data_IF_586524696836
#
_entry.id   IF_586524696836
#
_cell.length_a   1.000
_cell.length_b   1.000
_cell.length_c   1.000
_cell.angle_alpha   90.00
_cell.angle_beta   90.00
_cell.angle_gamma   90.00
#
_symmetry.space_group_name_H-M   'P 1'
#
loop_
_entity.id
_entity.type
_entity.pdbx_description
1 polymer ?
#
# COMPACT_ATOMS: atom_id res chain seq x y z
N UNK A 1 6.15 -30.61 21.16
CA UNK A 1 6.34 -29.32 21.82
C UNK A 1 5.84 -29.01 22.98
N UNK A 2 6.47 -28.59 24.45
CA UNK A 2 5.90 -28.80 25.49
C UNK A 2 5.03 -27.57 25.57
N UNK A 3 3.87 -27.81 25.58
CA UNK A 3 2.51 -26.67 25.83
C UNK A 3 2.72 -25.26 26.76
N UNK A 4 3.33 -25.92 27.73
CA UNK A 4 3.03 -24.91 28.68
C UNK A 4 4.35 -23.33 28.25
N UNK A 5 5.51 -24.37 27.45
CA UNK A 5 6.43 -23.45 27.09
C UNK A 5 5.99 -22.86 25.89
N UNK A 6 5.41 -23.04 24.87
CA UNK A 6 4.80 -22.02 23.72
C UNK A 6 3.85 -21.65 24.14
N UNK A 7 2.72 -21.77 25.00
CA UNK A 7 1.96 -20.59 25.99
C UNK A 7 2.55 -19.55 26.63
N UNK A 8 3.87 -19.67 26.96
CA UNK A 8 4.76 -18.66 27.78
C UNK A 8 5.21 -17.91 27.16
N UNK A 9 5.76 -18.36 25.74
CA UNK A 9 6.22 -17.54 24.54
C UNK A 9 5.17 -16.42 24.15
N UNK A 10 4.09 -17.28 23.58
CA UNK A 10 2.72 -16.10 23.19
C UNK A 10 2.89 -15.25 24.37
N UNK A 11 2.37 -15.74 25.44
CA UNK A 11 2.36 -14.73 26.58
C UNK A 11 3.13 -13.35 26.14
N UNK A 12 5.17 -13.83 26.82
CA UNK A 12 5.74 -12.69 26.31
C UNK A 12 5.73 -11.92 25.47
N UNK A 13 5.13 -12.42 23.92
CA UNK A 13 4.41 -11.87 22.89
C UNK A 13 3.57 -10.79 22.90
N UNK A 14 2.82 -10.99 23.68
CA UNK A 14 1.43 -10.46 24.33
C UNK A 14 1.59 -8.91 24.65
N UNK A 15 2.99 -9.16 26.03
CA UNK A 15 3.63 -8.41 26.72
C UNK A 15 4.36 -7.09 25.67
N UNK A 16 4.93 -7.79 24.70
CA UNK A 16 5.66 -7.16 23.92
C UNK A 16 4.85 -6.29 23.39
N UNK A 17 3.62 -6.86 22.92
CA UNK A 17 2.76 -5.29 22.10
C UNK A 17 2.27 -4.93 22.81
N UNK A 18 1.90 -4.99 24.21
CA UNK A 18 1.36 -4.21 24.95
C UNK A 18 2.45 -2.80 25.03
N UNK A 19 3.68 -3.40 25.36
CA UNK A 19 4.38 -2.53 25.59
C UNK A 19 4.55 -1.53 24.46
N UNK A 20 4.67 -2.20 23.36
CA UNK A 20 4.63 -1.13 21.88
C UNK A 20 3.33 -0.32 21.99
N UNK A 21 2.41 -0.47 22.34
CA UNK A 21 1.24 -0.05 22.45
C UNK A 21 1.78 1.40 23.68
N UNK A 22 1.69 1.31 24.40
CA UNK A 22 2.08 2.37 25.72
C UNK A 22 3.23 2.94 25.35
N UNK A 23 4.26 2.79 24.69
CA UNK A 23 5.08 3.72 24.44
C UNK A 23 4.67 4.49 22.92
N UNK A 24 4.13 4.15 22.07
CA UNK A 24 3.40 4.42 20.91
C UNK A 24 1.98 5.30 21.22
N UNK A 25 1.67 5.29 22.26
CA UNK A 25 0.54 6.03 22.61
C UNK A 25 0.70 7.26 23.38
N UNK A 26 2.03 6.91 24.00
CA UNK A 26 2.69 8.08 24.86
C UNK A 26 3.53 9.27 23.80
N UNK A 27 3.49 8.91 22.47
CA UNK A 27 4.15 9.93 21.27
C UNK A 27 2.94 10.41 20.66
N UNK A 28 2.11 9.93 20.91
CA UNK A 28 0.86 10.29 20.17
C UNK A 28 -0.12 11.09 21.39
N UNK A 29 0.01 11.07 22.36
CA UNK A 29 -0.48 11.92 23.67
C UNK A 29 -0.18 13.35 23.69
N UNK A 30 1.04 12.85 23.57
CA UNK A 30 2.64 14.69 24.06
C UNK A 30 2.56 14.78 22.20
N UNK A 31 1.62 14.79 21.53
CA UNK A 31 1.61 15.19 19.86
C UNK A 31 3.13 15.53 19.64
N UNK A 32 3.99 14.25 19.53
CA UNK A 32 5.25 13.97 18.51
C UNK A 32 5.03 14.23 17.89
N UNK A 33 6.31 14.64 16.74
CA UNK A 33 6.22 14.64 15.34
C UNK A 33 5.61 13.58 14.56
N UNK A 34 4.99 13.40 13.74
CA UNK A 34 4.35 12.28 12.93
C UNK A 34 5.42 11.59 12.21
N UNK A 35 6.35 11.79 12.43
CA UNK A 35 7.71 10.64 11.72
C UNK A 35 7.93 9.89 12.95
N UNK A 36 8.34 10.05 14.38
CA UNK A 36 8.49 9.41 15.23
C UNK A 36 7.38 8.61 15.90
N UNK A 37 6.13 9.29 15.67
CA UNK A 37 4.87 8.10 15.73
C UNK A 37 4.69 6.92 14.87
N UNK A 38 5.24 7.83 13.84
CA UNK A 38 5.33 6.44 12.27
C UNK A 38 6.28 5.17 12.72
N UNK A 39 7.20 5.54 13.21
CA UNK A 39 8.41 4.49 13.63
C UNK A 39 7.84 3.98 14.59
N UNK A 40 7.07 4.76 15.79
CA UNK A 40 7.06 3.77 17.39
C UNK A 40 5.58 2.49 16.62
N UNK A 41 4.75 3.23 15.47
CA UNK A 41 3.85 2.39 14.77
C UNK A 41 4.27 1.41 14.46
N UNK A 42 5.33 1.54 13.62
CA UNK A 42 5.74 0.59 12.80
C UNK A 42 6.33 -0.70 14.05
N UNK A 43 6.97 -0.39 15.22
CA UNK A 43 7.06 -1.27 16.31
C UNK A 43 6.19 -2.08 16.83
N UNK A 44 5.00 -1.27 16.91
CA UNK A 44 3.60 -1.53 17.40
C UNK A 44 3.29 -3.19 16.16
N UNK A 45 3.27 -2.64 14.54
CA UNK A 45 2.76 -3.78 13.79
C UNK A 45 3.85 -4.74 13.81
N UNK A 46 5.17 -4.65 13.93
CA UNK A 46 5.91 -6.11 13.98
C UNK A 46 5.59 -7.03 15.39
N UNK A 47 5.54 -6.32 16.72
CA UNK A 47 5.21 -6.94 17.90
C UNK A 47 3.81 -7.53 17.58
N UNK A 48 3.20 -7.05 16.83
CA UNK A 48 2.12 -7.61 16.75
C UNK A 48 1.77 -9.23 15.81
N UNK A 49 2.79 -8.92 14.47
CA UNK A 49 2.36 -9.89 13.80
C UNK A 49 3.13 -10.96 14.36
N UNK A 50 4.40 -10.61 15.33
CA UNK A 50 5.41 -11.46 16.13
C UNK A 50 4.60 -12.16 17.10
N UNK A 51 3.31 -11.94 17.66
CA UNK A 51 2.38 -12.11 18.44
C UNK A 51 1.32 -13.13 17.82
N UNK A 52 0.58 -12.56 16.28
CA UNK A 52 0.05 -13.38 15.50
C UNK A 52 0.96 -15.00 15.21
N UNK A 53 2.32 -15.06 14.58
CA UNK A 53 3.31 -16.22 14.46
C UNK A 53 3.37 -17.13 16.06
N UNK A 54 3.19 -16.68 17.04
CA UNK A 54 3.77 -17.10 18.55
C UNK A 54 1.98 -17.53 18.62
N UNK A 55 1.12 -17.48 18.40
CA UNK A 55 -0.34 -18.06 18.58
C UNK A 55 -0.46 -18.98 17.36
N UNK A 56 -0.05 -18.79 16.39
CA UNK A 56 -0.69 -20.11 15.70
C UNK A 56 0.19 -21.19 15.62
N UNK A 57 1.75 -20.80 16.14
CA UNK A 57 2.30 -22.00 16.87
C UNK A 57 1.95 -22.93 17.97
N UNK A 58 1.15 -21.84 19.12
CA UNK A 58 0.45 -22.27 20.17
C UNK A 58 -0.71 -23.36 19.68
N UNK A 59 -1.54 -22.46 18.70
CA UNK A 59 -2.63 -23.45 18.60
C UNK A 59 -2.54 -24.81 17.86
N UNK A 60 -1.20 -25.17 17.24
CA UNK A 60 -0.78 -26.35 16.60
C UNK A 60 -0.83 -27.60 17.90
N UNK A 61 -0.70 -27.29 19.16
CA UNK A 61 -0.52 -28.08 20.42
C UNK A 61 -2.10 -27.99 21.19
N UNK A 62 -2.82 -27.86 20.79
CA UNK A 62 -4.27 -27.86 21.12
C UNK A 62 -5.33 -28.98 21.58
N UNK A 63 -6.10 -29.27 21.80
CA UNK A 63 -7.52 -29.66 21.60
C UNK A 63 -8.40 -28.92 21.26
N UNK A 64 -9.48 -29.09 20.50
CA UNK A 64 -10.53 -28.41 19.63
C UNK A 64 -11.06 -27.66 20.99
N UNK A 65 -11.03 -27.70 22.16
CA UNK A 65 -11.74 -26.89 23.73
C UNK A 65 -10.92 -25.94 23.50
N UNK A 66 -9.85 -26.12 23.94
CA UNK A 66 -8.74 -25.24 23.88
C UNK A 66 -8.26 -24.45 23.09
N UNK A 67 -8.56 -24.65 21.54
CA UNK A 67 -7.96 -23.82 20.68
C UNK A 67 -9.82 -22.38 20.61
N UNK A 68 -10.50 -22.96 20.85
CA UNK A 68 -11.34 -21.98 20.78
C UNK A 68 -11.50 -20.68 21.63
N UNK A 69 -10.74 -21.86 22.87
CA UNK A 69 -10.42 -20.58 24.26
C UNK A 69 -9.49 -19.66 24.15
N UNK A 70 -8.56 -20.02 23.06
CA UNK A 70 -6.99 -19.55 22.51
C UNK A 70 -7.33 -18.15 21.28
N UNK A 71 -8.29 -18.94 20.83
CA UNK A 71 -8.70 -17.69 19.50
C UNK A 71 -9.54 -16.39 19.99
N UNK A 72 -10.70 -17.02 21.19
CA UNK A 72 -11.57 -16.16 21.80
C UNK A 72 -10.42 -15.18 22.18
N UNK A 73 -9.56 -15.46 22.92
CA UNK A 73 -8.23 -14.61 23.68
C UNK A 73 -7.37 -13.89 22.42
N UNK A 74 -7.32 -14.25 21.24
CA UNK A 74 -6.83 -13.62 20.14
C UNK A 74 -7.30 -12.79 19.19
N UNK A 75 -9.14 -12.76 19.18
CA UNK A 75 -9.75 -11.91 19.00
C UNK A 75 -9.87 -10.76 19.52
N UNK A 76 -9.43 -11.27 21.18
CA UNK A 76 -9.50 -9.57 21.88
C UNK A 76 -8.31 -8.81 21.87
N UNK A 77 -7.13 -9.55 21.59
CA UNK A 77 -5.61 -8.95 20.98
C UNK A 77 -6.08 -8.06 19.34
N UNK A 78 -6.39 -8.47 18.29
CA UNK A 78 -6.70 -8.31 17.37
C UNK A 78 -7.84 -6.97 17.65
N UNK A 79 -9.09 -6.88 17.84
CA UNK A 79 -9.72 -5.66 18.77
C UNK A 79 -9.11 -4.73 18.89
N UNK A 80 -8.17 -5.24 19.82
CA UNK A 80 -7.35 -3.88 20.36
C UNK A 80 -6.19 -3.35 19.59
N UNK A 81 -5.40 -4.02 18.52
CA UNK A 81 -4.94 -3.56 17.37
C UNK A 81 -5.59 -2.72 16.93
N UNK A 82 -6.83 -3.65 16.63
CA UNK A 82 -8.07 -2.32 15.29
C UNK A 82 -8.08 -0.89 16.25
N UNK A 83 -8.45 -0.73 17.17
CA UNK A 83 -8.46 -0.01 18.12
C UNK A 83 -7.34 1.47 17.44
N UNK A 84 -6.17 0.47 18.11
CA UNK A 84 -5.21 1.20 18.05
C UNK A 84 -4.89 2.16 16.94
N UNK A 85 -5.07 0.96 15.62
CA UNK A 85 -4.46 1.24 14.34
C UNK A 85 -5.63 2.48 14.05
N UNK A 86 -7.03 2.59 14.26
CA UNK A 86 -8.09 3.73 13.94
C UNK A 86 -7.31 4.86 14.98
N UNK A 87 -6.99 4.81 16.01
CA UNK A 87 -6.50 6.07 16.96
C UNK A 87 -4.98 6.22 16.15
N UNK A 88 -4.24 5.68 15.64
CA UNK A 88 -3.33 6.03 14.54
C UNK A 88 -3.09 6.77 13.46
N UNK A 89 -4.34 6.50 12.85
CA UNK A 89 -4.59 6.83 11.49
C UNK A 89 -5.52 8.59 12.00
N UNK A 90 -6.56 8.57 12.99
CA UNK A 90 -7.09 9.85 13.15
C UNK A 90 -5.97 10.71 13.73
N UNK A 91 -4.87 10.57 14.25
CA UNK A 91 -4.01 11.46 14.41
C UNK A 91 -3.03 11.64 13.53
N UNK A 92 -3.04 10.91 12.45
CA UNK A 92 -2.42 11.51 11.21
C UNK A 92 -3.06 12.45 10.39
N UNK A 93 -4.47 12.05 10.05
CA UNK A 93 -5.11 13.12 9.33
C UNK A 93 -5.42 14.22 10.31
N UNK A 94 -5.21 14.21 11.83
CA UNK A 94 -5.32 16.17 12.27
C UNK A 94 -3.84 16.61 11.85
N UNK A 95 -2.95 15.89 12.03
CA UNK A 95 -1.64 16.60 11.23
C UNK A 95 -1.55 16.99 10.00
N UNK A 96 -2.35 16.26 9.03
CA UNK A 96 -1.94 16.28 7.96
C UNK A 96 -3.18 17.74 7.18
N UNK A 97 -4.05 17.76 8.19
CA UNK A 97 -5.25 18.72 8.01
C UNK A 97 -4.92 20.45 8.73
N UNK A 98 -3.66 20.21 10.01
CA UNK A 98 -2.73 21.00 10.58
C UNK A 98 -1.71 21.53 9.67
N UNK A 99 -1.53 20.88 8.78
CA UNK A 99 -0.08 21.75 7.84
C UNK A 99 -1.13 22.26 6.77
N UNK A 100 -1.83 21.65 6.39
CA UNK A 100 -2.59 22.69 5.27
C UNK A 100 -3.27 24.12 5.69
N UNK A 101 -3.27 24.42 6.94
CA UNK A 101 -3.96 25.70 7.33
C UNK A 101 -2.51 26.22 7.54
N UNK A 102 -1.60 26.04 7.94
CA UNK A 102 -0.36 27.01 8.67
C UNK A 102 0.40 27.01 7.33
N UNK A 103 0.00 26.22 5.84
CA UNK A 103 0.46 26.82 4.30
C UNK A 103 -0.69 28.03 3.86
N UNK A 104 -1.51 28.35 4.44
CA UNK A 104 -3.09 29.38 4.36
C UNK A 104 -2.04 30.69 4.51
N UNK A 105 -1.96 30.76 5.92
CA UNK A 105 -1.46 31.51 6.41
C UNK A 105 0.50 32.18 6.58
N UNK A 106 1.22 31.22 5.80
CA UNK A 106 2.48 31.72 5.54
C UNK A 106 2.86 32.28 4.53
N UNK A 107 1.47 32.41 3.58
CA UNK A 107 1.61 33.26 1.83
C UNK A 107 1.39 34.71 2.18
N UNK A 108 1.07 35.22 3.03
CA UNK A 108 0.59 36.88 3.34
C UNK A 108 1.66 37.76 4.27
N UNK A 109 2.55 37.04 4.39
CA UNK A 109 3.63 37.88 4.95
C UNK A 109 5.52 37.51 4.26
N UNK A 110 6.19 37.93 3.35
CA UNK A 110 7.37 38.48 2.77
C UNK A 110 7.38 39.31 1.96
N UNK A 111 6.81 40.42 1.62
CA UNK A 111 7.44 41.45 0.51
C UNK A 111 8.20 42.34 1.57
N UNK A 112 9.17 42.04 1.93
CA UNK A 112 9.94 43.66 1.86
C UNK A 112 11.79 43.00 2.27
N UNK A 113 12.84 43.49 2.25
CA UNK A 113 13.87 43.46 2.98
C UNK A 113 15.09 43.05 3.23
N UNK A 114 16.11 42.64 2.35
CA UNK A 114 17.92 42.69 1.66
C UNK A 114 18.47 42.18 3.04
N UNK A 115 19.51 41.30 2.78
CA UNK A 115 20.96 41.35 3.37
C UNK A 115 21.37 40.91 4.54
N UNK A 116 22.02 39.94 5.07
CA UNK A 116 23.18 40.00 4.97
C UNK A 116 24.40 39.11 5.49
N UNK A 117 25.70 38.57 4.55
CA UNK A 117 26.18 37.91 4.85
C UNK A 117 26.59 37.20 6.40
N UNK A 118 27.49 35.77 6.82
CA UNK A 118 28.33 35.68 7.25
C UNK A 118 29.31 34.48 7.03
N UNK A 119 30.37 34.57 6.64
CA UNK A 119 30.93 33.22 7.04
C UNK A 119 31.61 32.48 7.73
N UNK A 120 32.19 31.26 7.71
CA UNK A 120 32.49 30.56 8.64
C UNK A 120 32.93 29.12 8.69
N UNK A 121 34.32 28.85 8.27
CA UNK A 121 35.09 28.06 7.82
C UNK A 121 35.11 26.62 9.00
N UNK A 122 35.45 25.17 8.53
CA UNK A 122 36.58 24.25 9.48
C UNK A 122 36.22 23.33 10.43
N UNK A 123 36.24 22.03 10.46
CA UNK A 123 37.24 21.34 9.37
C UNK A 123 36.93 19.97 9.48
N UNK A 124 37.57 18.99 8.57
CA UNK A 124 37.71 17.42 8.97
C UNK A 124 38.45 16.95 10.46
N UNK A 125 38.10 15.66 10.15
CA UNK A 125 38.88 14.42 10.20
C UNK A 125 38.40 13.14 11.74
N UNK A 126 38.26 11.94 11.68
CA UNK A 126 38.83 10.79 10.92
C UNK A 126 38.30 9.27 11.65
N UNK A 127 38.84 8.49 11.68
CA UNK A 127 39.42 7.41 11.74
C UNK A 127 38.69 6.63 13.55
N UNK A 128 38.54 4.99 13.32
CA UNK A 128 38.53 4.20 12.79
C UNK A 128 38.44 3.08 13.82
N UNK A 129 38.41 1.15 13.47
CA UNK A 129 38.50 0.61 13.92
C UNK A 129 37.30 -0.11 14.28
N UNK A 130 36.72 -1.41 13.69
CA UNK A 130 37.43 -2.37 13.80
C UNK A 130 37.11 -3.50 14.89
N UNK A 131 36.52 -4.51 14.34
CA UNK A 131 36.39 -6.06 14.97
C UNK A 131 35.56 -6.90 14.12
N UNK A 132 36.14 -7.74 13.91
CA UNK A 132 35.15 -9.40 13.36
C UNK A 132 34.81 -10.27 14.39
N UNK A 133 34.11 -10.86 14.01
CA UNK A 133 34.03 -12.19 14.51
C UNK A 133 33.24 -13.40 13.62
N UNK A 134 33.27 -13.76 12.87
CA UNK A 134 33.21 -14.87 12.03
C UNK A 134 32.81 -15.93 13.00
N UNK A 135 31.74 -16.90 12.99
CA UNK A 135 31.82 -18.20 12.86
C UNK A 135 31.09 -19.22 11.87
N UNK A 136 31.25 -19.55 12.01
CA UNK A 136 30.92 -20.95 10.61
C UNK A 136 29.84 -21.97 11.38
N UNK A 137 29.30 -22.95 9.57
CA UNK A 137 28.92 -24.06 9.60
C UNK A 137 27.53 -24.75 10.57
N UNK A 138 26.76 -24.90 10.07
CA UNK A 138 26.91 -26.82 9.27
C UNK A 138 25.49 -26.91 8.94
N UNK A 139 25.45 -27.42 7.36
CA UNK A 139 24.27 -27.92 6.77
C UNK A 139 24.38 -29.32 7.09
N UNK A 140 22.98 -30.54 6.91
CA UNK A 140 23.03 -31.29 5.95
C UNK A 140 21.51 -31.50 5.62
N UNK A 141 21.88 -31.72 4.44
CA UNK A 141 20.48 -32.15 2.90
C UNK A 141 19.84 -33.43 3.38
N UNK A 142 18.79 -33.28 2.64
CA UNK A 142 17.86 -33.77 2.01
C UNK A 142 17.23 -35.41 2.60
N UNK A 143 15.81 -35.88 2.38
CA UNK A 143 15.21 -37.37 1.93
C UNK A 143 14.24 -36.54 1.33
N UNK A 144 13.91 -37.61 0.48
CA UNK A 144 12.57 -37.56 -1.02
C UNK A 144 11.70 -38.81 -0.29
N UNK A 145 10.47 -38.53 -0.51
CA UNK A 145 9.50 -39.69 -0.99
C UNK A 145 8.36 -38.99 -1.17
N UNK A 146 7.82 -39.15 -2.01
CA UNK A 146 6.73 -39.04 -2.99
C UNK A 146 5.39 -39.73 -2.62
N UNK A 147 3.94 -39.27 -3.13
CA UNK A 147 2.96 -40.27 -3.51
C UNK A 147 1.48 -40.51 -3.13
N UNK A 148 0.67 -40.05 -3.73
CA UNK A 148 -0.71 -40.66 -3.89
C UNK A 148 -1.91 -40.02 -3.08
N UNK A 149 -2.60 -39.16 -3.48
CA UNK A 149 -4.22 -39.58 -3.88
C UNK A 149 -4.92 -40.09 -2.65
N UNK A 150 -5.97 -39.83 -2.26
CA UNK A 150 -7.19 -40.43 -2.14
C UNK A 150 -8.32 -39.40 -1.52
N UNK A 151 -8.97 -39.31 -2.73
CA UNK A 151 -10.52 -38.89 -2.08
C UNK A 151 -11.50 -39.12 -0.88
N UNK A 152 -11.80 -37.92 -0.28
CA UNK A 152 -13.09 -38.26 0.29
C UNK A 152 -14.05 -37.15 0.69
N UNK A 153 -15.18 -38.02 -0.17
CA UNK A 153 -16.39 -37.21 -0.73
C UNK A 153 -16.83 -36.60 0.82
N UNK A 154 -16.95 -35.44 1.26
CA UNK A 154 -17.73 -35.30 2.53
C UNK A 154 -19.11 -34.48 1.90
N UNK A 155 -20.52 -34.45 2.10
CA UNK A 155 -21.62 -33.81 1.39
C UNK A 155 -21.64 -32.97 2.96
N UNK A 156 -21.23 -31.42 2.70
CA UNK A 156 -21.72 -30.20 3.39
C UNK A 156 -22.54 -29.70 2.65
N UNK A 157 -23.95 -29.30 3.30
CA UNK A 157 -25.05 -28.14 2.64
C UNK A 157 -24.28 -26.77 2.97
N UNK A 158 -25.03 -25.61 1.93
CA UNK A 158 -24.03 -24.68 1.51
C UNK A 158 -22.54 -24.30 1.22
N UNK A 159 -22.58 -24.80 0.01
CA UNK A 159 -20.98 -24.50 -0.74
C UNK A 159 -21.38 -23.05 -1.19
N UNK A 160 -21.75 -21.72 -0.85
CA UNK A 160 -21.55 -20.10 -1.32
C UNK A 160 -20.14 -20.39 -2.36
N UNK A 161 -20.62 -20.96 -3.87
CA UNK A 161 -19.13 -20.82 -4.55
C UNK A 161 -18.87 -19.38 -4.52
N UNK A 162 -18.25 -18.78 -3.56
CA UNK A 162 -17.66 -17.54 -4.01
C UNK A 162 -16.46 -17.71 -5.42
N UNK A 163 -16.67 -17.57 -6.24
CA UNK A 163 -15.94 -16.80 -7.63
C UNK A 163 -14.75 -16.75 -6.61
N UNK A 164 -13.38 -16.92 -6.87
CA UNK A 164 -12.34 -16.50 -6.35
C UNK A 164 -12.00 -14.93 -6.61
N UNK A 165 -12.37 -14.50 -6.35
CA UNK A 165 -11.61 -12.99 -6.97
C UNK A 165 -11.15 -12.61 -8.01
N UNK A 166 -11.50 -12.77 -9.11
CA UNK A 166 -10.72 -12.48 -10.34
C UNK A 166 -9.32 -11.50 -9.85
N UNK A 167 -8.16 -11.64 -9.97
CA UNK A 167 -6.88 -11.18 -10.01
C UNK A 167 -6.93 -9.57 -10.92
N UNK A 168 -6.45 -8.71 -10.70
CA UNK A 168 -6.52 -7.52 -11.74
C UNK A 168 -5.52 -8.00 -12.67
N UNK A 169 -5.89 -7.59 -13.87
CA UNK A 169 -4.93 -7.76 -15.11
C UNK A 169 -4.41 -6.55 -15.34
N UNK A 170 -2.96 -6.28 -15.79
CA UNK A 170 -2.63 -4.95 -16.54
C UNK A 170 -1.87 -5.24 -17.94
N UNK A 171 -1.89 -4.16 -18.35
CA UNK A 171 -2.23 -4.09 -20.31
C UNK A 171 -0.98 -3.14 -20.43
N UNK A 172 -0.61 -2.41 -19.56
CA UNK A 172 0.40 -1.44 -19.98
C UNK A 172 -0.41 0.06 -20.04
N UNK A 173 -1.95 0.08 -19.56
CA UNK A 173 -2.12 1.45 -19.79
C UNK A 173 -1.54 2.13 -18.99
N UNK A 174 -0.92 3.43 -19.46
CA UNK A 174 -0.57 4.22 -17.89
C UNK A 174 -1.79 4.68 -16.77
N UNK A 175 -2.75 4.43 -17.39
CA UNK A 175 -3.93 5.10 -16.80
C UNK A 175 -4.95 3.99 -15.79
N UNK A 176 -4.18 2.95 -16.09
CA UNK A 176 -4.95 2.20 -15.32
C UNK A 176 -3.88 1.46 -14.03
N UNK A 177 -2.46 2.09 -14.39
CA UNK A 177 -1.55 1.10 -13.40
C UNK A 177 -1.26 1.51 -12.08
N UNK A 178 -2.10 2.88 -11.27
CA UNK A 178 -1.89 3.06 -10.03
C UNK A 178 -3.05 2.52 -9.44
N UNK A 179 -4.26 2.22 -10.35
CA UNK A 179 -5.53 0.99 -9.84
C UNK A 179 -5.16 0.01 -10.26
N UNK A 180 -4.18 -0.89 -10.38
CA UNK A 180 -3.93 -2.17 -10.93
C UNK A 180 -2.96 -2.40 -9.88
N UNK A 181 -1.95 -1.52 -9.53
CA UNK A 181 -0.50 -1.66 -8.02
C UNK A 181 -1.86 -1.85 -7.05
N UNK A 182 -2.64 -0.63 -6.77
CA UNK A 182 -3.17 -0.43 -5.23
C UNK A 182 -4.33 -2.20 -5.22
N UNK A 183 -4.84 -2.57 -6.24
CA UNK A 183 -5.99 -3.94 -6.17
C UNK A 183 -5.03 -4.85 -6.15
N UNK A 184 -3.90 -4.99 -6.81
CA UNK A 184 -2.79 -6.04 -6.87
C UNK A 184 -2.63 -6.52 -5.16
N UNK A 185 -2.03 -5.03 -4.75
CA UNK A 185 -1.47 -4.93 -2.90
C UNK A 185 -2.49 -5.55 -2.26
N UNK A 186 -3.91 -4.78 -2.65
CA UNK A 186 -4.98 -5.76 -1.52
C UNK A 186 -5.05 -6.75 -1.65
N UNK A 187 -4.93 -7.47 -2.97
CA UNK A 187 -5.56 -9.19 -3.20
C UNK A 187 -4.32 -9.43 -2.96
N UNK A 188 -3.22 -9.62 -2.93
CA UNK A 188 -1.97 -10.58 -2.80
C UNK A 188 -1.00 -10.36 -1.72
N UNK A 189 -0.59 -9.37 -1.75
CA UNK A 189 0.61 -9.28 -1.17
C UNK A 189 0.21 -9.07 0.48
N UNK A 190 -1.32 -9.23 1.00
CA UNK A 190 -1.61 -9.69 2.62
C UNK A 190 -1.43 -11.14 2.56
N UNK A 191 -1.44 -11.99 1.58
CA UNK A 191 -1.33 -13.06 1.85
C UNK A 191 -0.60 -14.24 1.41
N UNK A 192 0.52 -13.51 0.63
CA UNK A 192 1.49 -14.43 -0.38
C UNK A 192 2.91 -14.15 -0.09
N UNK A 193 3.93 -15.42 0.15
CA UNK A 193 5.12 -15.02 -0.20
C UNK A 193 5.37 -13.97 -0.89
N UNK A 194 6.90 -13.33 -0.79
CA UNK A 194 7.62 -12.21 -1.59
C UNK A 194 7.64 -13.07 -3.38
N UNK A 195 8.24 -14.56 -3.27
CA UNK A 195 8.06 -15.24 -3.89
C UNK A 195 7.05 -15.41 -4.90
N UNK A 196 5.93 -16.26 -4.49
CA UNK A 196 4.58 -16.23 -4.74
C UNK A 196 4.14 -14.81 -5.40
N UNK A 197 4.06 -14.04 -4.83
CA UNK A 197 3.66 -12.43 -5.09
C UNK A 197 4.34 -11.95 -6.35
N UNK A 198 5.45 -12.39 -6.91
CA UNK A 198 5.82 -12.15 -7.49
C UNK A 198 5.62 -13.04 -8.97
N UNK A 199 5.19 -14.07 -8.95
CA UNK A 199 4.87 -15.05 -9.96
C UNK A 199 3.66 -14.84 -9.82
N UNK A 200 2.58 -14.60 -9.20
CA UNK A 200 1.13 -13.89 -9.12
C UNK A 200 1.42 -12.35 -10.13
N UNK A 201 2.28 -11.74 -9.63
CA UNK A 201 2.82 -10.60 -10.71
C UNK A 201 2.92 -10.71 -12.15
N UNK A 202 3.62 -11.50 -12.32
CA UNK A 202 3.73 -11.99 -13.65
C UNK A 202 2.43 -12.60 -14.21
N UNK A 203 1.70 -13.54 -13.93
CA UNK A 203 0.42 -13.85 -13.91
C UNK A 203 -0.01 -12.74 -14.86
N UNK A 204 -0.33 -11.70 -14.37
CA UNK A 204 -1.51 -10.40 -14.26
C UNK A 204 -0.84 -9.81 -15.20
N UNK A 205 0.08 -9.72 -15.23
CA UNK A 205 0.68 -8.82 -16.41
C UNK A 205 0.55 -9.55 -17.90
N UNK A 206 0.09 -8.71 -18.64
CA UNK A 206 0.18 -8.80 -20.44
C UNK A 206 1.66 -8.91 -20.84
N UNK A 207 2.05 -9.03 -22.42
CA UNK A 207 3.18 -9.62 -22.81
C UNK A 207 4.24 -8.15 -22.42
N UNK A 208 4.07 -7.08 -22.58
CA UNK A 208 4.85 -6.40 -22.51
C UNK A 208 4.84 -5.56 -21.17
N UNK A 209 4.19 -5.14 -20.03
CA UNK A 209 4.53 -5.45 -18.58
C UNK A 209 5.43 -6.35 -18.41
N UNK A 210 4.91 -7.71 -18.47
CA UNK A 210 5.52 -9.00 -18.13
C UNK A 210 6.99 -9.02 -18.49
N UNK A 211 7.36 -8.38 -19.62
CA UNK A 211 8.42 -8.78 -20.33
C UNK A 211 9.59 -7.71 -19.32
N UNK A 212 9.33 -6.56 -19.30
CA UNK A 212 10.42 -5.69 -18.29
C UNK A 212 10.34 -6.30 -16.98
N UNK A 213 9.80 -7.21 -16.64
CA UNK A 213 10.02 -7.84 -15.16
C UNK A 213 10.65 -9.41 -15.21
N UNK A 214 11.04 -9.72 -16.23
CA UNK A 214 11.16 -11.34 -16.75
C UNK A 214 12.11 -12.31 -16.53
N UNK A 215 13.63 -11.30 -16.29
CA UNK A 215 14.85 -11.28 -15.74
C UNK A 215 15.00 -11.23 -13.86
N UNK A 216 13.86 -10.69 -13.48
CA UNK A 216 13.93 -10.56 -12.37
C UNK A 216 13.22 -11.52 -11.23
N UNK A 217 14.29 -12.55 -10.71
CA UNK A 217 13.67 -13.77 -10.10
C UNK A 217 12.87 -14.05 -8.45
N UNK A 218 14.07 -13.38 -7.89
CA UNK A 218 12.90 -13.10 -6.56
C UNK A 218 13.05 -11.89 -5.62
N UNK A 219 13.28 -10.63 -6.66
CA UNK A 219 13.16 -9.38 -6.04
C UNK A 219 11.63 -8.31 -6.36
N UNK A 220 10.63 -8.55 -5.37
CA UNK A 220 9.30 -7.96 -5.68
C UNK A 220 9.89 -6.51 -6.01
N UNK A 221 10.48 -5.67 -5.18
CA UNK A 221 10.86 -4.13 -5.06
C UNK A 221 11.49 -4.14 -5.89
N UNK A 222 12.10 -4.72 -6.29
CA UNK A 222 12.74 -4.54 -7.93
C UNK A 222 11.39 -4.68 -9.17
N UNK A 223 11.07 -5.63 -9.26
CA UNK A 223 9.86 -5.45 -9.88
C UNK A 223 9.19 -4.23 -10.18
N UNK A 224 8.64 -3.79 -8.79
CA UNK A 224 7.95 -2.63 -8.56
C UNK A 224 8.51 -1.61 -8.91
N UNK A 225 9.59 -1.34 -8.53
CA UNK A 225 10.62 -0.28 -9.41
C UNK A 225 10.59 -0.10 -10.85
N UNK A 226 10.83 -1.17 -11.56
CA UNK A 226 10.80 -1.10 -12.99
C UNK A 226 9.24 -0.61 -13.37
N UNK A 227 8.26 -1.44 -12.87
CA UNK A 227 6.85 -1.16 -13.37
C UNK A 227 6.82 0.34 -12.58
N UNK A 228 7.68 1.28 -11.87
CA UNK A 228 6.76 2.20 -11.46
C UNK A 228 7.85 3.36 -12.34
N UNK A 229 8.71 2.75 -12.82
CA UNK A 229 9.62 3.53 -13.72
C UNK A 229 9.12 3.95 -15.00
N UNK A 230 8.33 3.40 -15.49
CA UNK A 230 7.75 2.58 -16.84
C UNK A 230 6.56 3.06 -17.34
N UNK A 231 5.73 2.96 -15.86
CA UNK A 231 4.52 3.49 -16.16
C UNK A 231 3.47 3.94 -14.87
N UNK A 232 4.74 4.68 -13.80
CA UNK A 232 4.01 5.55 -12.54
C UNK A 232 4.24 6.60 -12.67
N UNK A 233 4.82 7.16 -13.66
CA UNK A 233 5.07 8.89 -14.17
C UNK A 233 3.60 9.46 -13.90
N UNK A 234 3.19 10.22 -12.62
CA UNK A 234 2.00 11.06 -13.04
C UNK A 234 1.85 11.96 -13.97
N UNK A 235 3.21 12.60 -14.02
CA UNK A 235 2.60 13.28 -15.55
C UNK A 235 2.42 12.82 -17.55
N UNK A 236 3.17 11.79 -17.51
CA UNK A 236 2.30 10.99 -18.65
C UNK A 236 1.13 10.36 -18.19
N UNK A 237 0.87 10.13 -17.22
CA UNK A 237 -1.05 9.59 -16.99
C UNK A 237 -1.63 11.30 -17.15
N UNK A 238 -1.43 12.03 -16.56
CA UNK A 238 -1.99 13.23 -16.57
C UNK A 238 -1.88 13.78 -18.55
N UNK A 239 -0.84 14.05 -19.22
CA UNK A 239 -0.90 14.54 -20.63
C UNK A 239 -1.64 13.00 -21.20
N UNK A 240 -1.54 11.72 -20.93
CA UNK A 240 -2.51 11.03 -21.98
C UNK A 240 -3.77 11.06 -21.71
N UNK A 241 -4.43 11.49 -20.63
CA UNK A 241 -5.44 12.27 -20.32
C UNK A 241 -6.37 13.16 -20.86
N UNK A 242 -5.62 14.28 -20.58
CA UNK A 242 -5.54 15.41 -21.71
C UNK A 242 -5.26 14.94 -23.04
N UNK A 243 -4.92 14.06 -23.64
CA UNK A 243 -5.32 13.63 -25.02
C UNK A 243 -5.94 13.06 -25.69
N UNK A 244 -6.55 12.14 -24.19
CA UNK A 244 -8.00 11.73 -24.64
C UNK A 244 -9.22 12.82 -24.66
N UNK A 245 -9.02 13.45 -24.23
CA UNK A 245 -10.12 15.12 -24.06
C UNK A 245 -10.16 15.47 -25.33
N UNK A 246 -8.67 15.66 -25.90
CA UNK A 246 -8.39 16.11 -27.10
C UNK A 246 -8.91 15.83 -28.34
N UNK A 247 -8.68 14.22 -28.04
CA UNK A 247 -9.15 13.65 -29.72
C UNK A 247 -10.77 13.11 -29.22
N UNK A 248 -11.60 13.16 -28.36
CA UNK A 248 -12.82 13.06 -28.74
C UNK A 248 -12.97 14.14 -29.60
N UNK A 249 -14.06 13.81 -30.35
CA UNK A 249 -14.65 14.40 -31.54
C UNK A 249 -15.96 15.63 -30.83
N UNK A 250 -15.62 16.86 -31.35
CA UNK A 250 -17.08 17.76 -31.16
C UNK A 250 -18.35 16.85 -31.61
N UNK A 251 -19.60 17.72 -30.54
CA UNK A 251 -20.56 16.84 -30.68
C UNK A 251 -21.09 17.12 -31.48
N UNK A 252 -21.83 17.02 -32.46
CA UNK A 252 -22.94 17.46 -33.89
C UNK A 252 -24.50 17.62 -32.42
N UNK A 253 -25.01 18.82 -33.52
CA UNK A 253 -26.40 18.79 -32.88
C UNK A 253 -27.43 17.50 -33.01
N UNK A 254 -28.21 17.27 -31.75
CA UNK A 254 -28.76 15.67 -32.19
C UNK A 254 -28.12 14.75 -31.18
N UNK A 255 -26.84 14.94 -30.96
CA UNK A 255 -25.90 13.55 -30.95
C UNK A 255 -25.77 13.28 -29.28
N UNK A 256 -26.78 13.62 -28.55
CA UNK A 256 -27.29 13.45 -27.22
C UNK A 256 -26.40 12.66 -26.37
N UNK A 257 -26.28 11.13 -27.31
CA UNK A 257 -25.52 9.80 -26.35
C UNK A 257 -23.80 10.60 -26.47
N UNK A 258 -23.45 11.22 -27.58
CA UNK A 258 -22.32 11.56 -27.05
C UNK A 258 -21.67 12.58 -26.20
N UNK A 259 -22.71 13.57 -25.37
CA UNK A 259 -22.93 14.30 -24.08
C UNK A 259 -22.33 13.32 -23.46
N UNK A 260 -23.48 12.21 -22.91
CA UNK A 260 -23.04 11.22 -22.06
C UNK A 260 -21.82 10.36 -22.22
N UNK A 261 -21.43 10.11 -23.51
CA UNK A 261 -19.85 9.66 -23.45
C UNK A 261 -18.62 11.17 -22.96
N UNK A 262 -18.90 12.20 -23.46
CA UNK A 262 -17.75 13.09 -22.77
C UNK A 262 -18.26 13.15 -21.59
N UNK A 263 -19.54 13.39 -20.90
CA UNK A 263 -19.20 13.14 -19.23
C UNK A 263 -18.64 11.89 -18.87
N UNK A 264 -19.62 11.29 -19.17
CA UNK A 264 -18.36 9.38 -18.91
C UNK A 264 -16.70 9.76 -18.77
N UNK A 265 -16.35 10.24 -20.33
CA UNK A 265 -14.75 10.63 -19.84
C UNK A 265 -13.76 11.26 -19.41
N UNK A 266 -14.80 12.57 -18.91
CA UNK A 266 -14.73 13.96 -17.93
C UNK A 266 -14.43 13.28 -16.79
N UNK A 267 -15.77 12.40 -16.18
CA UNK A 267 -15.35 11.81 -14.76
C UNK A 267 -14.50 10.72 -14.80
N UNK A 268 -14.29 10.24 -15.69
CA UNK A 268 -12.88 8.80 -15.48
C UNK A 268 -11.94 9.64 -15.55
N UNK A 269 -11.42 11.03 -16.25
CA UNK A 269 -10.65 11.85 -16.16
C UNK A 269 -10.25 12.24 -14.92
N UNK A 270 -10.88 12.73 -14.13
CA UNK A 270 -10.87 12.89 -12.82
C UNK A 270 -10.28 12.20 -11.91
N UNK A 271 -11.08 11.08 -12.17
CA UNK A 271 -10.34 10.00 -11.04
C UNK A 271 -9.39 9.39 -11.37
N UNK A 272 -9.09 9.39 -12.45
CA UNK A 272 -7.65 8.72 -12.72
C UNK A 272 -6.41 10.24 -12.28
N UNK A 273 -6.51 11.11 -12.42
CA UNK A 273 -6.14 12.34 -11.59
C UNK A 273 -5.98 12.68 -10.35
N UNK A 274 -7.29 12.28 -10.18
CA UNK A 274 -7.08 12.44 -8.57
C UNK A 274 -6.61 10.89 -8.03
N UNK A 275 -6.04 10.00 -8.33
CA UNK A 275 -5.48 8.56 -7.82
C UNK A 275 -3.94 8.90 -7.66
N UNK A 276 -3.33 9.85 -8.93
CA UNK A 276 -2.53 10.28 -9.48
C UNK A 276 -1.77 11.64 -8.25
N UNK A 277 -2.71 11.88 -8.01
CA UNK A 277 -2.96 13.20 -7.40
C UNK A 277 -2.47 14.81 -7.81
N UNK A 278 -3.32 14.90 -8.99
CA UNK A 278 -2.74 15.66 -10.04
C UNK A 278 -4.35 16.55 -10.13
N UNK A 279 -5.67 16.26 -9.92
CA UNK A 279 -6.71 16.50 -10.03
C UNK A 279 -6.77 18.23 -10.57
N UNK A 280 -6.24 18.87 -10.33
CA UNK A 280 -5.59 20.03 -10.58
C UNK A 280 -5.60 20.53 -12.09
N UNK A 281 -5.03 19.06 -12.93
CA UNK A 281 -4.84 19.39 -13.78
C UNK A 281 -5.71 19.29 -15.04
N UNK A 282 -7.21 18.54 -15.01
CA UNK A 282 -8.77 18.68 -15.13
C UNK A 282 -9.35 20.24 -14.78
N UNK A 283 -9.01 20.78 -13.76
CA UNK A 283 -9.64 21.92 -13.37
C UNK A 283 -8.91 22.97 -13.87
N UNK A 284 -7.69 22.78 -14.65
CA UNK A 284 -7.15 23.92 -15.45
C UNK A 284 -7.95 24.73 -16.83
N UNK A 285 -8.16 25.93 -16.97
CA UNK A 285 -8.33 26.65 -17.87
C UNK A 285 -8.67 26.27 -19.20
N UNK A 286 -7.08 25.48 -19.46
CA UNK A 286 -7.00 25.43 -20.77
C UNK A 286 -7.97 23.47 -21.04
N UNK A 287 -7.63 22.80 -20.15
CA UNK A 287 -8.56 21.61 -20.17
C UNK A 287 -10.33 22.00 -19.81
N UNK A 288 -10.62 22.89 -19.13
CA UNK A 288 -11.84 23.21 -19.26
C UNK A 288 -12.67 23.94 -21.11
N UNK A 289 -11.68 25.11 -21.17
CA UNK A 289 -12.01 25.29 -22.66
C UNK A 289 -11.77 24.44 -23.60
N UNK A 290 -11.30 23.26 -23.26
CA UNK A 290 -11.13 22.16 -24.59
C UNK A 290 -12.63 20.91 -24.36
N UNK A 291 -12.52 21.23 -22.97
CA UNK A 291 -14.12 20.66 -22.64
C UNK A 291 -15.17 21.14 -23.49
N UNK A 292 -14.83 22.45 -23.49
CA UNK A 292 -16.27 23.26 -23.86
C UNK A 292 -16.67 23.01 -25.26
N UNK A 293 -15.57 23.34 -26.15
CA UNK A 293 -15.03 23.24 -27.16
C UNK A 293 -15.69 22.00 -28.24
N UNK A 294 -15.81 21.28 -27.25
CA UNK A 294 -16.65 19.62 -27.85
C UNK A 294 -17.80 19.70 -27.86
N UNK A 295 -18.73 20.62 -27.00
CA UNK A 295 -20.01 20.91 -26.79
C UNK A 295 -20.72 21.53 -27.75
N UNK A 296 -22.28 21.30 -27.96
CA UNK A 296 -22.67 22.08 -28.70
C UNK A 296 -23.43 23.47 -27.58
N UNK A 297 -23.59 24.85 -28.43
CA UNK A 297 -24.28 25.71 -27.92
C UNK A 297 -25.05 25.54 -26.92
N UNK A 298 -26.38 24.43 -27.25
CA UNK A 298 -27.57 24.23 -26.39
C UNK A 298 -26.90 23.19 -25.40
N UNK A 299 -26.31 22.59 -25.15
CA UNK A 299 -25.21 22.21 -23.99
C UNK A 299 -24.80 22.63 -22.98
N UNK A 300 -24.00 23.70 -23.08
CA UNK A 300 -23.36 24.92 -22.75
C UNK A 300 -24.16 25.93 -21.69
N UNK A 301 -25.65 25.22 -21.92
CA UNK A 301 -26.58 26.56 -21.48
C UNK A 301 -27.45 25.44 -19.98
#
# INVERSE_FOLDING_TARGET
MDKDKVKNIRRAAKGTLTRAFIACKNLIDAQRPVVEVKEAFDVVKNAYNGLEVKHEEFTMVLDDTQYDEAEEWMQACNSEYMKFSMMYNDYLNANVAEKENDDVVNQAINEDGNNANVDGENDENNSVNDDQKSLDMHEPAEDKLSSVTKNVKLSSPFAMKHEKPKLPKFDGDVRQYFIFKSDFQHAVEAHCSERDTLTILRSCLNAQPAKLIEGISSDLKTAWKYLDQNYGNPRVVSDTVTSDLEKFKIIQPGEDYRFCELVNLVRRSYNILKEVKRKQDIDNTHVISLIERKMTKDDLR
#
